data_IF_587617331471
#
_entry.id   IF_587617331471
#
_cell.length_a   1.000
_cell.length_b   1.000
_cell.length_c   1.000
_cell.angle_alpha   90.00
_cell.angle_beta   90.00
_cell.angle_gamma   90.00
#
_symmetry.space_group_name_H-M   'P 1'
#
loop_
_entity.id
_entity.type
_entity.pdbx_description
1 polymer ?
#
# COMPACT_ATOMS: atom_id res chain seq x y z
N UNK A 1 2.59 -2.68 22.01
CA UNK A 1 3.94 -3.06 21.38
C UNK A 1 3.50 -2.74 19.69
N UNK A 2 3.97 -2.99 18.90
CA UNK A 2 3.84 -3.26 16.99
C UNK A 2 3.00 -3.86 16.49
N UNK A 3 1.91 -3.96 15.84
CA UNK A 3 1.23 -5.14 15.18
C UNK A 3 1.59 -4.79 13.49
N UNK A 4 2.07 -5.89 13.14
CA UNK A 4 2.37 -6.47 11.78
C UNK A 4 1.24 -7.08 10.96
N UNK A 5 0.75 -6.59 10.38
CA UNK A 5 -0.77 -6.90 8.92
C UNK A 5 -0.02 -6.90 7.76
N UNK A 6 -0.58 -8.00 6.64
CA UNK A 6 -1.09 -8.46 5.11
C UNK A 6 -1.97 -8.48 5.45
N UNK A 7 -1.84 -8.50 3.70
CA UNK A 7 -3.27 -9.05 3.39
C UNK A 7 -3.24 -10.15 2.64
N UNK A 8 -4.46 -10.69 2.23
CA UNK A 8 -4.47 -12.21 1.52
C UNK A 8 -5.64 -12.22 0.53
N UNK A 9 -5.10 -12.19 -0.29
CA UNK A 9 -6.84 -12.31 -1.69
C UNK A 9 -6.51 -10.89 -2.45
N UNK A 10 -5.77 -9.91 -2.60
CA UNK A 10 -5.68 -9.06 -3.22
C UNK A 10 -5.12 -9.33 -4.22
N UNK A 11 -3.82 -10.17 -3.98
CA UNK A 11 -3.35 -10.97 -5.67
C UNK A 11 -4.21 -11.93 -6.23
N UNK A 12 -4.81 -12.34 -5.86
CA UNK A 12 -5.75 -13.33 -6.65
C UNK A 12 -6.82 -12.33 -8.31
N UNK A 13 -6.49 -11.23 -7.73
CA UNK A 13 -7.29 -10.40 -9.25
C UNK A 13 -6.56 -9.54 -9.87
N UNK A 14 -6.29 -9.89 -11.53
CA UNK A 14 -4.95 -9.09 -12.25
C UNK A 14 -5.40 -7.69 -11.76
N UNK A 15 -4.51 -6.92 -12.29
CA UNK A 15 -4.23 -5.40 -12.33
C UNK A 15 -3.80 -5.28 -13.96
N UNK A 16 -4.13 -4.05 -14.51
CA UNK A 16 -4.20 -4.42 -15.60
C UNK A 16 -3.65 -2.53 -16.33
N UNK A 17 -2.99 -2.65 -17.02
CA UNK A 17 -1.99 -1.54 -17.42
C UNK A 17 -2.79 -0.16 -18.28
N UNK A 18 -2.76 0.70 -18.59
CA UNK A 18 -3.72 1.48 -19.39
C UNK A 18 -3.93 1.35 -20.59
N UNK A 19 -3.12 0.15 -20.95
CA UNK A 19 -3.33 -0.42 -22.80
C UNK A 19 -3.94 -1.45 -22.71
N UNK A 20 -4.39 -2.04 -21.38
CA UNK A 20 -5.48 -2.72 -21.36
C UNK A 20 -4.47 -4.36 -20.52
N UNK A 21 -3.03 -4.31 -21.11
CA UNK A 21 -2.30 -5.59 -20.66
C UNK A 21 -2.27 -5.86 -19.04
N UNK A 22 -2.06 -7.15 -19.16
CA UNK A 22 -2.34 -7.47 -17.33
C UNK A 22 -0.61 -7.47 -16.93
N UNK A 23 -0.89 -6.36 -15.47
CA UNK A 23 0.29 -5.93 -15.24
C UNK A 23 1.42 -7.28 -14.77
N UNK A 24 2.63 -7.17 -14.67
CA UNK A 24 3.65 -7.94 -15.26
C UNK A 24 3.37 -9.20 -13.04
N UNK A 25 2.66 -8.49 -12.49
CA UNK A 25 3.00 -9.20 -11.14
C UNK A 25 1.49 -8.46 -10.46
N UNK A 26 1.18 -9.25 -9.17
CA UNK A 26 0.18 -9.47 -8.38
C UNK A 26 0.90 -8.65 -7.29
N UNK A 27 -0.79 -7.95 -6.44
CA UNK A 27 0.61 -7.29 -4.93
C UNK A 27 -0.51 -7.46 -4.16
N UNK A 28 0.23 -7.72 -2.80
CA UNK A 28 0.30 -7.72 -1.63
C UNK A 28 0.26 -6.53 -0.54
N UNK A 29 -0.49 -6.47 0.60
CA UNK A 29 -0.16 -5.04 1.10
C UNK A 29 0.39 -5.73 2.59
N UNK A 30 1.26 -4.36 2.70
CA UNK A 30 1.79 -4.86 4.34
C UNK A 30 1.68 -3.50 5.03
N UNK A 31 2.07 -3.53 6.25
CA UNK A 31 2.10 -2.57 7.36
C UNK A 31 2.21 -3.07 8.61
N UNK A 32 2.96 -1.99 9.46
CA UNK A 32 3.18 -1.74 10.51
C UNK A 32 2.86 -0.85 11.68
N UNK A 33 2.48 -0.98 12.85
CA UNK A 33 1.27 0.28 13.42
C UNK A 33 1.74 -0.57 14.28
N UNK A 34 1.64 1.12 16.20
CA UNK A 34 1.49 1.01 17.35
C UNK A 34 -0.18 -0.10 17.74
N UNK A 35 -0.02 -0.79 18.16
CA UNK A 35 -1.28 -1.24 18.76
C UNK A 35 -2.15 -0.95 19.02
N UNK A 36 -1.91 0.40 19.38
CA UNK A 36 -3.31 1.46 20.13
C UNK A 36 -4.01 2.12 19.39
N UNK A 37 -3.69 1.65 17.73
CA UNK A 37 -4.34 2.31 16.27
C UNK A 37 -5.36 0.93 15.82
N UNK A 38 -6.19 0.67 16.85
CA UNK A 38 -7.49 -0.63 16.41
C UNK A 38 -8.21 -0.52 15.27
N UNK A 39 -8.11 0.61 14.39
CA UNK A 39 -9.04 -0.01 12.86
C UNK A 39 -8.15 0.23 12.00
N UNK A 40 -6.37 0.57 12.42
CA UNK A 40 -5.83 0.14 11.00
C UNK A 40 -5.70 -0.96 10.42
N UNK A 41 -6.04 -2.27 10.79
CA UNK A 41 -6.31 -3.45 9.66
C UNK A 41 -7.79 -2.60 8.71
N UNK A 42 -9.08 -2.42 8.63
CA UNK A 42 -9.80 -1.71 8.12
C UNK A 42 -9.33 -0.63 7.13
N UNK A 43 -8.11 0.14 7.52
CA UNK A 43 -7.84 1.24 6.56
C UNK A 43 -6.45 0.33 5.65
N UNK A 44 -6.27 -0.80 5.62
CA UNK A 44 -5.52 -1.53 5.10
C UNK A 44 -6.37 -2.18 4.21
N UNK A 45 -7.86 -3.16 4.58
CA UNK A 45 -8.48 -3.59 3.77
C UNK A 45 -9.11 -2.49 3.02
N UNK A 46 -9.44 -1.39 3.15
CA UNK A 46 -9.92 -0.31 2.71
C UNK A 46 -9.07 -0.09 1.32
N UNK A 47 -8.36 0.17 1.41
CA UNK A 47 -6.90 0.11 0.51
C UNK A 47 -6.94 -1.36 -0.58
N UNK A 48 -6.78 -2.44 -0.03
CA UNK A 48 -6.95 -3.24 -1.03
C UNK A 48 -8.03 -3.36 -1.87
N UNK A 49 -9.32 -3.01 -1.03
CA UNK A 49 -10.37 -3.06 -2.24
C UNK A 49 -10.34 -2.22 -2.53
N UNK A 50 -10.07 -1.09 -2.64
CA UNK A 50 -9.84 0.13 -3.47
C UNK A 50 -9.28 -0.06 -4.87
N UNK A 51 -7.78 -0.83 -4.59
CA UNK A 51 -7.28 -1.38 -6.04
C UNK A 51 -7.59 -2.61 -6.09
N UNK A 52 -8.49 -3.42 -5.69
CA UNK A 52 -9.34 -4.74 -6.41
C UNK A 52 -10.21 -3.84 -7.48
N UNK A 53 -10.80 -2.92 -6.94
CA UNK A 53 -11.94 -2.29 -7.90
C UNK A 53 -11.88 -1.69 -8.76
N UNK A 54 -10.23 -1.14 -8.75
CA UNK A 54 -10.01 -0.29 -9.72
C UNK A 54 -9.09 -0.67 -10.70
N UNK A 55 -8.59 -2.07 -10.33
CA UNK A 55 -7.77 -3.06 -11.40
C UNK A 55 -6.61 -2.24 -12.02
N UNK A 56 -6.41 -1.38 -11.31
CA UNK A 56 -5.18 -0.12 -11.89
C UNK A 56 -3.76 -1.00 -11.06
N UNK A 57 -2.52 -0.92 -11.57
CA UNK A 57 -1.22 -0.93 -10.83
C UNK A 57 -1.12 0.22 -9.93
N UNK A 58 -0.62 -0.63 -8.28
CA UNK A 58 -0.04 0.45 -7.47
C UNK A 58 1.33 0.01 -7.51
N UNK A 59 2.34 0.91 -7.43
CA UNK A 59 3.55 1.21 -7.68
C UNK A 59 4.36 1.77 -6.02
N UNK A 60 5.61 1.31 -6.13
CA UNK A 60 5.80 2.45 -4.68
C UNK A 60 5.77 3.90 -5.59
N UNK A 61 5.88 4.81 -4.43
CA UNK A 61 5.75 6.39 -4.48
C UNK A 61 4.06 6.99 -4.86
N UNK A 62 3.22 5.70 -4.93
CA UNK A 62 2.02 6.16 -5.08
C UNK A 62 1.09 6.60 -3.30
N UNK A 63 0.28 7.21 -3.62
CA UNK A 63 -0.48 7.92 -2.55
C UNK A 63 -1.78 7.68 -2.80
N UNK A 64 -2.40 6.93 -1.67
CA UNK A 64 -3.82 7.05 -1.48
C UNK A 64 -4.61 7.53 -0.64
N UNK A 65 -5.46 8.96 -1.65
CA UNK A 65 -5.73 10.03 -0.68
C UNK A 65 -6.60 9.38 0.33
N UNK A 66 -6.60 9.98 2.05
CA UNK A 66 -7.88 10.71 2.38
C UNK A 66 -8.48 8.94 3.16
N UNK A 67 -8.14 8.14 2.52
CA UNK A 67 -8.54 6.53 3.35
C UNK A 67 -7.89 6.75 4.66
N UNK A 68 -7.01 6.70 5.11
CA UNK A 68 -6.92 6.95 7.37
C UNK A 68 -8.10 7.59 7.76
N UNK A 69 -7.95 8.98 7.04
CA UNK A 69 -9.44 9.55 7.56
C UNK A 69 -10.57 8.99 7.69
N UNK A 70 -11.09 8.24 7.21
CA UNK A 70 -12.09 7.54 7.22
C UNK A 70 -12.51 6.71 8.21
N UNK A 71 -11.04 6.34 8.95
CA UNK A 71 -11.25 5.66 10.41
C UNK A 71 -10.40 6.66 11.23
N UNK A 72 -10.03 7.26 11.07
CA UNK A 72 -9.36 8.15 12.01
C UNK A 72 -9.62 9.94 11.87
N UNK A 73 -10.94 10.56 12.31
CA UNK A 73 -11.08 11.91 11.19
C UNK A 73 -10.09 12.72 12.15
N UNK A 74 -9.54 12.76 12.95
CA UNK A 74 -8.84 13.22 13.49
C UNK A 74 -7.58 13.41 13.08
N UNK A 75 -7.02 12.53 12.35
CA UNK A 75 -5.30 12.14 12.01
C UNK A 75 -4.82 13.66 11.49
N UNK A 76 -3.85 13.77 11.66
CA UNK A 76 -2.91 15.21 10.70
C UNK A 76 -2.03 14.37 9.59
N UNK A 77 -2.47 12.66 9.80
CA UNK A 77 -1.58 11.82 8.43
C UNK A 77 -2.89 11.28 7.59
N UNK A 78 -3.46 11.80 6.94
CA UNK A 78 -4.64 11.37 6.30
C UNK A 78 -4.66 10.54 4.98
N UNK A 79 -3.95 10.55 4.13
CA UNK A 79 -3.25 9.84 3.27
C UNK A 79 -2.18 8.53 3.62
N UNK A 80 -2.35 7.54 2.81
CA UNK A 80 -2.04 6.33 2.78
C UNK A 80 -0.77 6.11 1.74
N UNK A 81 0.56 6.46 1.87
CA UNK A 81 1.92 6.42 0.92
C UNK A 81 1.73 4.38 0.70
N UNK A 82 2.43 3.88 -0.41
CA UNK A 82 2.77 2.55 -0.97
C UNK A 82 4.33 2.73 -0.96
N UNK A 83 5.18 1.88 -0.47
CA UNK A 83 6.83 1.81 -0.64
C UNK A 83 6.80 0.64 -0.79
N UNK A 84 8.47 0.38 -1.15
CA UNK A 84 8.66 -0.73 -1.39
C UNK A 84 9.12 -1.53 0.42
N UNK A 85 9.05 -2.75 0.37
CA UNK A 85 8.93 -2.96 2.56
C UNK A 85 10.33 -2.70 2.74
N UNK A 86 10.39 -1.75 3.91
CA UNK A 86 11.59 -1.66 4.26
C UNK A 86 12.15 -2.05 6.14
N UNK A 87 10.31 -2.87 6.66
CA UNK A 87 10.34 -2.74 8.05
C UNK A 87 10.98 -4.57 8.07
N UNK A 88 10.59 -5.06 7.55
CA UNK A 88 11.20 -6.67 8.07
C UNK A 88 12.69 -7.19 7.21
N UNK A 89 12.64 -8.11 7.65
CA UNK A 89 14.59 -9.27 6.94
C UNK A 89 15.13 -8.10 6.54
N UNK A 90 15.85 -7.04 6.83
CA UNK A 90 16.81 -6.07 7.00
C UNK A 90 16.66 -5.19 5.87
N UNK A 91 15.32 -4.82 5.23
CA UNK A 91 15.20 -4.10 4.05
C UNK A 91 14.84 -5.20 2.62
N UNK A 92 14.49 -6.33 2.69
CA UNK A 92 14.03 -7.53 2.33
C UNK A 92 12.99 -8.38 1.98
N UNK A 93 11.96 -7.77 1.85
CA UNK A 93 11.02 -8.71 1.71
C UNK A 93 10.59 -9.54 0.43
N UNK A 94 10.77 -10.86 0.15
CA UNK A 94 11.21 -11.35 -1.09
C UNK A 94 9.47 -11.22 -2.13
N UNK A 95 9.58 -11.37 -2.66
CA UNK A 95 8.61 -11.54 -3.85
C UNK A 95 7.82 -13.01 -3.35
N UNK A 96 7.02 -13.57 -3.65
CA UNK A 96 6.41 -14.66 -3.61
C UNK A 96 6.12 -15.14 -5.09
N UNK A 97 6.46 -16.67 -5.14
CA UNK A 97 6.39 -16.70 -6.82
C UNK A 97 5.13 -17.95 -6.62
N UNK A 98 3.86 -17.99 -6.97
CA UNK A 98 3.06 -18.83 -6.76
C UNK A 98 2.30 -19.54 -8.20
N UNK A 99 2.84 -20.99 -8.42
CA UNK A 99 3.14 -21.35 -10.20
C UNK A 99 3.88 -20.43 -11.11
N UNK A 100 2.99 -19.22 -11.98
CA UNK A 100 3.76 -18.73 -13.02
C UNK A 100 3.36 -16.79 -12.55
N UNK A 101 3.16 -16.69 -11.37
CA UNK A 101 2.52 -15.57 -10.84
C UNK A 101 3.40 -15.02 -9.75
N UNK A 102 3.62 -13.81 -10.24
CA UNK A 102 5.25 -13.50 -9.40
C UNK A 102 3.93 -12.43 -8.71
N UNK A 103 3.87 -12.56 -6.91
CA UNK A 103 3.28 -11.85 -6.10
C UNK A 103 4.75 -10.96 -5.22
N UNK A 104 4.39 -9.21 -5.10
CA UNK A 104 5.02 -8.43 -4.82
C UNK A 104 4.38 -7.57 -3.41
N UNK A 105 5.15 -7.32 -2.34
CA UNK A 105 4.56 -6.32 -1.40
C UNK A 105 4.77 -5.10 -1.40
N UNK A 106 3.62 -4.32 -1.06
CA UNK A 106 3.51 -2.86 -0.55
C UNK A 106 3.23 -2.63 0.26
N UNK A 107 4.66 -2.09 0.92
CA UNK A 107 4.57 -1.18 2.29
C UNK A 107 3.63 -0.28 2.69
N UNK A 108 2.41 -0.24 3.53
CA UNK A 108 1.69 1.39 3.56
C UNK A 108 2.07 1.50 4.98
N UNK A 109 1.98 3.03 4.62
CA UNK A 109 2.25 3.74 6.42
C UNK A 109 1.04 5.14 5.79
N UNK A 110 0.99 5.92 6.76
CA UNK A 110 0.19 6.92 6.68
C UNK A 110 1.11 8.31 6.73
N UNK A 111 0.99 9.15 5.69
CA UNK A 111 1.60 10.37 5.58
C UNK A 111 0.50 11.30 5.79
N UNK A 112 1.62 12.55 5.82
CA UNK A 112 1.04 14.51 5.99
C UNK A 112 0.51 14.84 4.67
N UNK A 113 -0.40 15.66 4.56
CA UNK A 113 -0.67 16.42 3.27
C UNK A 113 0.39 16.92 2.56
N UNK A 114 1.52 17.93 3.83
CA UNK A 114 3.07 18.46 3.39
C UNK A 114 3.84 17.25 2.29
N UNK A 115 3.82 15.92 3.27
CA UNK A 115 4.20 15.03 2.65
C UNK A 115 3.84 14.84 0.93
N UNK A 116 2.61 14.85 0.95
CA UNK A 116 2.01 14.16 0.15
C UNK A 116 2.54 15.49 -1.52
N UNK A 117 2.20 16.64 -0.57
CA UNK A 117 2.49 17.90 -1.85
C UNK A 117 4.19 18.04 -2.08
N UNK A 118 4.71 17.55 -0.84
CA UNK A 118 6.30 16.93 -1.78
C UNK A 118 6.66 16.21 -2.69
N UNK A 119 6.33 15.00 -2.45
CA UNK A 119 6.11 13.72 -3.38
C UNK A 119 5.33 14.40 -4.64
N UNK A 120 4.40 15.01 -4.81
CA UNK A 120 3.48 15.92 -5.93
C UNK A 120 4.58 16.24 -6.55
N UNK A 121 5.38 17.32 -5.94
CA UNK A 121 6.35 18.24 -6.71
C UNK A 121 7.61 17.78 -6.48
N UNK A 122 8.35 16.89 -6.24
CA UNK A 122 9.70 16.32 -6.19
C UNK A 122 9.76 15.00 -6.69
N UNK A 123 8.50 14.15 -6.80
CA UNK A 123 8.50 12.75 -7.17
C UNK A 123 9.12 12.01 -6.20
N UNK A 124 8.21 10.75 -5.96
CA UNK A 124 8.26 9.79 -4.98
C UNK A 124 9.88 9.14 -4.58
N UNK A 125 11.01 9.28 -5.81
CA UNK A 125 12.29 9.52 -5.36
C UNK A 125 12.63 10.09 -4.68
N UNK A 126 12.26 11.30 -4.10
CA UNK A 126 12.99 11.95 -3.50
C UNK A 126 12.19 12.34 -2.18
N UNK A 127 11.36 11.15 -2.00
CA UNK A 127 10.76 11.11 -0.49
C UNK A 127 10.82 9.76 0.19
#
# INVERSE_FOLDING_TARGET
GIKSIGTIGLSEIPLVDEDGTEFITRIELCSAVPTIFEAWENVIASAAFFIEQRRKPVVPGAVLENVVNQYFPKTKMPHLYFSIPFLWNDGHFEELIFDRVKINWLQCFSIYEVEKEFIDKNGSVAF
#
